data_IF_319748937266
#
_entry.id   IF_319748937266
#
_cell.length_a   1.000
_cell.length_b   1.000
_cell.length_c   1.000
_cell.angle_alpha   90.00
_cell.angle_beta   90.00
_cell.angle_gamma   90.00
#
_symmetry.space_group_name_H-M   'P 1'
#
loop_
_entity.id
_entity.type
_entity.pdbx_description
1 polymer ?
#
# COMPACT_ATOMS: atom_id res chain seq x y z
N UNK A 1 -11.67 11.31 7.55
CA UNK A 1 -11.26 10.48 6.31
C UNK A 1 -11.48 9.37 6.28
N UNK A 2 -12.09 9.54 4.46
CA UNK A 2 -13.01 7.94 4.13
C UNK A 2 -11.56 7.28 3.44
N UNK A 3 -11.40 5.81 4.21
CA UNK A 3 -10.17 5.44 3.74
C UNK A 3 -10.62 4.56 2.23
N UNK A 4 -10.25 5.24 0.81
CA UNK A 4 -10.13 4.69 0.04
C UNK A 4 -10.00 3.01 -0.22
N UNK A 5 -10.82 2.19 0.34
CA UNK A 5 -10.55 0.68 0.07
C UNK A 5 -11.27 0.17 -1.18
N UNK A 6 -9.57 -0.41 -1.83
CA UNK A 6 -10.06 -0.87 -3.45
C UNK A 6 -10.08 -2.47 -3.18
N UNK A 7 -10.81 -3.76 -3.47
CA UNK A 7 -11.12 -4.60 -3.96
C UNK A 7 -9.84 -5.51 -4.86
N UNK A 8 -9.80 -6.24 -4.50
CA UNK A 8 -8.85 -7.13 -5.25
C UNK A 8 -8.88 -8.55 -5.19
N UNK A 9 -9.13 -9.00 -6.81
CA UNK A 9 -9.84 -10.27 -6.53
C UNK A 9 -9.06 -11.23 -7.63
N UNK A 10 -8.58 -12.54 -7.17
CA UNK A 10 -7.65 -13.21 -7.46
C UNK A 10 -8.10 -14.59 -8.19
N UNK A 11 -8.00 -15.14 -8.91
CA UNK A 11 -8.32 -16.63 -9.29
C UNK A 11 -7.23 -17.49 -8.97
N UNK A 12 -7.43 -18.27 -8.46
CA UNK A 12 -6.25 -19.44 -7.96
C UNK A 12 -6.98 -20.59 -7.95
N UNK A 13 -6.03 -21.71 -7.75
CA UNK A 13 -6.32 -23.20 -7.40
C UNK A 13 -6.86 -23.26 -6.04
N UNK A 14 -8.23 -24.22 -6.11
CA UNK A 14 -8.99 -24.40 -4.82
C UNK A 14 -7.47 -25.05 -4.03
N UNK A 15 -6.54 -25.94 -4.16
CA UNK A 15 -6.08 -26.69 -3.28
C UNK A 15 -4.84 -25.75 -3.04
N UNK A 16 -4.13 -24.66 -3.82
CA UNK A 16 -3.65 -23.70 -3.29
C UNK A 16 -4.00 -22.75 -2.24
N UNK A 17 -5.45 -22.24 -2.94
CA UNK A 17 -6.32 -21.63 -1.52
C UNK A 17 -6.96 -22.12 0.00
N UNK A 18 -6.56 -23.36 -0.28
CA UNK A 18 -7.23 -24.48 0.93
C UNK A 18 -5.63 -24.58 1.83
N UNK A 19 -4.61 -24.79 1.27
CA UNK A 19 -2.94 -25.14 1.51
C UNK A 19 -2.79 -23.50 2.18
N UNK A 20 -2.82 -22.25 1.49
CA UNK A 20 -2.70 -20.85 2.11
C UNK A 20 -3.37 -21.03 2.96
N UNK A 21 -4.64 -21.01 2.99
CA UNK A 21 -5.73 -20.56 4.37
C UNK A 21 -5.18 -21.32 5.44
N UNK A 22 -5.00 -22.55 5.48
CA UNK A 22 -4.11 -23.53 6.35
C UNK A 22 -3.03 -22.92 7.37
N UNK A 23 -2.50 -22.17 6.20
CA UNK A 23 -1.15 -22.01 6.54
C UNK A 23 -1.26 -20.39 7.52
N UNK A 24 -1.74 -19.63 6.82
CA UNK A 24 -2.53 -18.48 7.71
C UNK A 24 -2.83 -18.72 9.20
N UNK A 25 -3.80 -19.69 9.31
CA UNK A 25 -4.28 -19.97 10.42
C UNK A 25 -3.49 -20.54 11.67
N UNK A 26 -2.77 -21.27 11.18
CA UNK A 26 -1.81 -21.92 12.14
C UNK A 26 -0.69 -20.36 12.69
N UNK A 27 -0.71 -19.82 11.76
CA UNK A 27 0.09 -18.77 12.56
C UNK A 27 -0.81 -17.41 12.99
N UNK A 28 -2.00 -17.46 13.43
CA UNK A 28 -3.04 -16.59 13.81
C UNK A 28 -3.13 -15.44 12.93
N UNK A 29 -2.79 -15.22 12.06
CA UNK A 29 -2.78 -14.49 10.59
C UNK A 29 -3.97 -15.09 9.91
N UNK A 30 -4.61 -13.41 9.03
CA UNK A 30 -5.63 -13.91 7.96
C UNK A 30 -4.91 -13.62 6.42
N UNK A 31 -5.32 -14.69 5.07
CA UNK A 31 -4.96 -14.39 4.13
C UNK A 31 -5.24 -13.20 3.65
N UNK A 32 -5.92 -12.03 3.93
CA UNK A 32 -5.49 -10.96 3.52
C UNK A 32 -4.43 -10.25 4.39
N UNK A 33 -4.02 -10.14 5.47
CA UNK A 33 -3.07 -9.65 5.70
C UNK A 33 -1.74 -10.27 5.15
N UNK A 34 -1.57 -11.11 4.84
CA UNK A 34 -0.48 -11.83 4.35
C UNK A 34 -0.49 -11.38 3.05
N UNK A 35 -1.19 -11.35 2.27
CA UNK A 35 -1.35 -10.83 0.81
C UNK A 35 -0.84 -9.24 0.70
N UNK A 36 -1.55 -8.36 1.87
CA UNK A 36 -1.13 -6.76 1.79
C UNK A 36 0.41 -6.45 2.10
N UNK A 37 0.83 -7.83 3.01
CA UNK A 37 2.18 -7.62 3.41
C UNK A 37 2.98 -7.99 2.47
N UNK A 38 3.07 -9.40 1.52
CA UNK A 38 3.67 -9.69 0.40
C UNK A 38 3.64 -8.44 -0.65
N UNK A 39 2.29 -7.67 -0.72
CA UNK A 39 2.61 -6.60 -1.95
C UNK A 39 2.99 -5.39 -1.67
N UNK A 40 3.07 -5.00 0.10
CA UNK A 40 4.50 -3.90 0.13
C UNK A 40 5.69 -4.36 0.16
N UNK A 41 6.13 -5.68 0.48
CA UNK A 41 7.19 -5.90 0.00
C UNK A 41 7.54 -6.22 -1.47
N UNK A 42 6.86 -6.74 -1.89
CA UNK A 42 6.82 -7.15 -3.50
C UNK A 42 7.56 -5.61 -4.32
N UNK A 43 6.75 -4.52 -4.06
CA UNK A 43 6.83 -3.62 -4.37
C UNK A 43 8.06 -2.51 -4.11
N UNK A 44 8.43 -2.68 -2.74
CA UNK A 44 9.56 -2.27 -2.09
C UNK A 44 11.04 -2.58 -2.87
N UNK A 45 10.96 -3.86 -3.18
CA UNK A 45 11.90 -4.95 -3.85
C UNK A 45 12.41 -4.48 -5.35
N UNK A 46 10.68 -4.09 -5.92
CA UNK A 46 11.02 -3.35 -7.25
C UNK A 46 10.79 -2.04 -7.06
N UNK A 47 11.57 -1.48 -5.82
CA UNK A 47 11.86 0.56 -6.17
C UNK A 47 10.46 1.14 -6.25
N UNK A 48 9.17 0.35 -5.95
CA UNK A 48 7.99 1.47 -6.49
C UNK A 48 7.85 2.04 -5.03
N UNK A 49 7.72 3.08 -5.45
CA UNK A 49 7.18 4.31 -4.30
C UNK A 49 5.75 3.84 -4.16
N UNK A 50 5.18 3.47 -2.95
CA UNK A 50 3.90 3.71 -2.49
C UNK A 50 3.18 4.26 -1.50
N UNK A 51 2.64 5.67 -2.17
CA UNK A 51 1.65 6.30 -1.20
C UNK A 51 0.67 6.11 -0.60
N UNK A 52 -0.23 5.98 0.44
CA UNK A 52 -1.43 5.47 0.83
C UNK A 52 -2.15 6.57 0.75
N UNK A 53 -3.47 6.07 -0.21
CA UNK A 53 -4.60 6.99 -0.60
C UNK A 53 -5.47 8.02 0.28
N UNK A 54 -5.10 7.56 1.65
CA UNK A 54 -4.86 8.51 3.02
C UNK A 54 -4.25 10.16 3.82
N UNK A 55 -3.26 9.39 3.12
CA UNK A 55 -2.18 10.54 3.49
C UNK A 55 -1.71 11.88 3.13
N UNK A 56 -2.11 13.16 3.49
CA UNK A 56 -2.33 14.80 2.22
C UNK A 56 -1.18 14.85 1.93
N UNK A 57 -1.32 15.13 1.07
CA UNK A 57 -0.11 15.58 -0.16
C UNK A 57 1.13 16.30 0.74
N UNK A 58 2.29 15.43 0.20
CA UNK A 58 3.34 15.86 1.03
C UNK A 58 3.40 17.60 0.27
N UNK A 59 3.09 18.73 1.54
CA UNK A 59 3.23 20.12 1.26
C UNK A 59 4.17 20.28 0.06
N UNK A 60 3.50 20.88 -1.19
CA UNK A 60 3.99 21.42 -1.99
C UNK A 60 4.96 22.97 -1.23
N UNK A 61 6.02 22.88 -0.96
CA UNK A 61 6.71 23.79 -0.05
C UNK A 61 6.48 25.07 -0.58
N UNK A 62 5.89 25.96 0.69
CA UNK A 62 6.05 27.64 0.13
C UNK A 62 6.60 27.79 -0.32
N UNK A 63 7.02 28.12 -1.78
CA UNK A 63 7.74 28.65 -2.30
C UNK A 63 8.54 30.45 -1.72
N UNK A 64 8.62 30.49 -0.23
CA UNK A 64 9.22 31.69 0.31
C UNK A 64 10.44 32.45 -0.14
N UNK A 65 10.68 33.14 -1.19
CA UNK A 65 11.71 33.69 -1.05
C UNK A 65 12.15 34.27 -2.95
N UNK A 66 11.16 35.08 -3.36
CA UNK A 66 11.67 36.03 -4.12
C UNK A 66 10.63 37.22 -3.77
N UNK A 67 11.90 38.08 -3.07
CA UNK A 67 11.69 39.17 -2.45
C UNK A 67 12.06 39.81 -3.67
N UNK A 68 11.71 40.56 -4.57
CA UNK A 68 12.44 41.62 -5.40
C UNK A 68 11.99 43.20 -5.03
N UNK A 69 12.91 43.91 -4.72
CA UNK A 69 13.30 45.56 -4.87
C UNK A 69 13.48 46.12 -6.13
N UNK A 70 12.83 47.10 -6.54
CA UNK A 70 13.25 48.36 -7.30
C UNK A 70 12.86 47.75 -8.53
N UNK A 71 11.31 49.11 -9.07
CA UNK A 71 11.06 49.71 -10.22
C UNK A 71 10.37 50.92 -9.85
#
# INVERSE_FOLDING_TARGET
MELKTARLTLLIDPNKKAAFERLCAQQDLTPSQVVRQLIREYLAQHGVAYRPSGMPPETAAPRRGRRAPGA
#
